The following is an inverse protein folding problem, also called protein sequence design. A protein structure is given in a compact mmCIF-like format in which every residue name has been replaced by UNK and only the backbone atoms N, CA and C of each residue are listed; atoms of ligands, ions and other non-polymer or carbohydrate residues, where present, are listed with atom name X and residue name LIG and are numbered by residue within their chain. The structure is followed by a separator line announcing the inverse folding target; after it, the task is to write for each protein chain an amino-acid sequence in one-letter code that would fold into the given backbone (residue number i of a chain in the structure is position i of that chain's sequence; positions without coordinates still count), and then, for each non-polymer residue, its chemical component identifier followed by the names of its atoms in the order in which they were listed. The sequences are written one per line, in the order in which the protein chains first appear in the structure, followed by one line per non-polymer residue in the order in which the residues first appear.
data_IF_796063145791
#
_entry.id   IF_796063145791
#
_cell.length_a   1.000
_cell.length_b   1.000
_cell.length_c   1.000
_cell.angle_alpha   90.00
_cell.angle_beta   90.00
_cell.angle_gamma   90.00
#
_symmetry.space_group_name_H-M   'P 1'
#
loop_
_entity.id
_entity.type
_entity.pdbx_description
1 polymer ?
#
# COMPACT_ATOMS: atom_id res chain seq x y z
N UNK A 1 58.95 -4.59 18.01
CA UNK A 1 57.37 -5.53 17.76
C UNK A 1 56.42 -5.18 18.56
N UNK A 2 56.09 -3.51 18.86
CA UNK A 2 55.08 -3.07 19.46
C UNK A 2 54.01 -2.70 18.79
N UNK A 3 54.04 -2.00 17.50
CA UNK A 3 53.61 -1.44 16.49
C UNK A 3 52.28 -1.91 15.61
N UNK A 4 52.56 -3.68 15.42
CA UNK A 4 51.44 -3.94 14.90
C UNK A 4 50.41 -4.95 15.88
N UNK A 5 50.93 -4.72 16.92
CA UNK A 5 49.48 -4.88 17.86
C UNK A 5 48.72 -4.10 18.09
N UNK A 6 49.02 -2.61 17.94
CA UNK A 6 48.06 -1.88 18.06
C UNK A 6 46.64 -1.43 16.97
N UNK A 7 47.57 -1.53 15.43
CA UNK A 7 46.62 -1.79 13.79
C UNK A 7 45.90 -2.80 14.09
N UNK A 8 46.09 -4.02 14.93
CA UNK A 8 45.24 -4.73 14.68
C UNK A 8 43.86 -4.71 15.75
N UNK A 9 44.43 -4.22 16.91
CA UNK A 9 43.29 -3.66 17.98
C UNK A 9 42.70 -3.07 17.71
N UNK A 10 43.09 -1.96 16.56
CA UNK A 10 41.99 -0.48 16.37
C UNK A 10 41.57 -1.22 14.95
N UNK A 11 41.90 -2.20 14.38
CA UNK A 11 40.88 -2.79 13.41
C UNK A 11 39.72 -3.49 13.74
N UNK A 12 40.04 -4.47 15.03
CA UNK A 12 39.46 -5.28 15.79
C UNK A 12 37.95 -4.60 16.11
N UNK A 13 37.95 -3.13 16.94
CA UNK A 13 37.11 -2.27 17.39
C UNK A 13 36.70 -1.16 16.27
N UNK A 14 37.12 -1.43 14.69
CA UNK A 14 36.03 -0.66 13.93
C UNK A 14 35.38 -1.75 13.52
N UNK A 15 35.80 -2.93 13.40
CA UNK A 15 35.20 -3.89 12.14
C UNK A 15 33.89 -4.13 13.57
N UNK A 16 33.63 -4.26 15.09
CA UNK A 16 33.42 -4.25 15.80
C UNK A 16 32.36 -3.13 15.78
N UNK A 17 32.51 -1.99 15.41
CA UNK A 17 31.65 -0.57 15.62
C UNK A 17 30.70 -0.66 14.38
N UNK A 18 31.28 -1.45 13.07
CA UNK A 18 30.46 -1.73 12.00
C UNK A 18 29.53 -2.53 12.08
N UNK A 19 29.55 -3.76 12.44
CA UNK A 19 28.99 -5.22 12.97
C UNK A 19 28.06 -4.29 14.08
N UNK A 20 27.79 -3.84 15.09
CA UNK A 20 27.40 -2.66 15.97
C UNK A 20 26.36 -1.98 15.05
N UNK A 21 26.72 -1.54 14.35
CA UNK A 21 25.73 -0.28 13.82
C UNK A 21 24.98 -1.52 12.42
N UNK A 22 25.09 -2.77 11.66
CA UNK A 22 24.45 -3.01 11.09
C UNK A 22 23.47 -3.91 11.82
N UNK A 23 23.87 -4.46 12.76
CA UNK A 23 23.16 -5.21 13.83
C UNK A 23 21.69 -4.24 14.78
N UNK A 24 22.38 -3.08 15.13
CA UNK A 24 21.37 -1.80 15.10
C UNK A 24 20.59 -1.43 14.08
N UNK A 25 20.83 -1.08 12.94
CA UNK A 25 20.00 -1.00 12.29
C UNK A 25 18.90 -1.67 11.87
N UNK A 26 19.46 -3.14 11.54
CA UNK A 26 18.86 -3.93 11.42
C UNK A 26 17.91 -4.33 12.38
N UNK A 27 17.75 -4.22 13.92
CA UNK A 27 16.89 -3.78 14.78
C UNK A 27 16.05 -3.03 14.79
N UNK A 28 16.34 -1.88 14.46
CA UNK A 28 15.75 -0.83 14.13
C UNK A 28 14.92 -0.95 13.17
N UNK A 29 15.80 -1.19 12.18
CA UNK A 29 14.17 -1.34 10.63
C UNK A 29 13.35 -2.54 11.18
N UNK A 30 14.17 -3.92 12.15
CA UNK A 30 12.60 -4.63 11.99
C UNK A 30 11.99 -4.11 13.06
N UNK A 31 11.86 -3.00 14.13
CA UNK A 31 11.30 -2.89 14.93
C UNK A 31 10.03 -1.12 14.36
N UNK A 32 10.50 -0.98 13.54
CA UNK A 32 9.79 0.33 12.54
C UNK A 32 8.36 -0.91 11.58
N UNK A 33 9.00 -2.19 11.18
CA UNK A 33 7.99 -2.89 10.01
C UNK A 33 7.54 -3.70 11.08
N UNK A 34 7.18 -3.77 12.16
CA UNK A 34 6.32 -4.59 12.87
C UNK A 34 5.02 -3.30 13.79
N UNK A 35 4.50 -2.02 13.40
CA UNK A 35 3.02 -1.86 13.48
C UNK A 35 2.28 -2.25 12.50
N UNK A 36 1.92 -3.16 12.93
CA UNK A 36 0.56 -3.34 12.08
C UNK A 36 -0.11 -2.08 12.08
N UNK A 37 -1.07 -1.87 10.70
CA UNK A 37 -1.82 -0.46 10.40
C UNK A 37 -2.84 -0.96 9.78
N UNK A 38 -4.29 -0.14 10.05
CA UNK A 38 -5.16 -0.45 9.41
C UNK A 38 -5.94 0.10 8.56
N UNK A 39 -5.15 1.62 8.15
CA UNK A 39 -6.14 2.40 6.95
C UNK A 39 -4.49 2.59 5.81
N UNK A 40 -4.46 1.84 5.02
CA UNK A 40 -3.91 2.51 3.93
C UNK A 40 -3.92 3.64 3.32
N UNK A 41 -3.67 4.65 3.09
CA UNK A 41 -3.74 5.63 2.08
C UNK A 41 -2.77 5.80 0.56
N UNK A 42 -3.28 5.29 -0.87
CA UNK A 42 -2.47 5.81 -1.91
C UNK A 42 -2.88 6.85 -2.68
N UNK A 43 -1.82 7.73 -3.19
CA UNK A 43 -2.01 8.55 -3.97
C UNK A 43 -0.85 9.06 -4.44
N UNK A 44 -0.86 10.25 -5.51
CA UNK A 44 0.26 11.03 -5.63
C UNK A 44 1.32 11.07 -4.71
N UNK A 45 2.59 11.27 -4.92
CA UNK A 45 3.90 12.15 -4.24
C UNK A 45 3.81 13.20 -3.28
N UNK A 46 3.22 14.06 -4.45
CA UNK A 46 2.71 15.64 -4.15
C UNK A 46 1.38 15.91 -3.25
N UNK A 47 1.30 14.67 -3.03
CA UNK A 47 0.01 14.65 -1.81
C UNK A 47 0.09 14.36 -0.25
N UNK A 48 1.96 14.05 -0.33
CA UNK A 48 2.20 13.37 0.55
C UNK A 48 2.16 14.41 2.20
N UNK A 49 2.66 15.17 1.94
CA UNK A 49 2.85 16.30 2.84
C UNK A 49 1.14 16.85 3.16
N UNK A 50 0.38 17.25 2.61
CA UNK A 50 -1.09 17.61 2.57
C UNK A 50 -1.85 16.55 3.81
N UNK A 51 -1.47 15.17 3.04
CA UNK A 51 -2.16 13.99 3.76
C UNK A 51 -1.71 13.79 5.32
N UNK A 52 -0.33 14.41 5.55
CA UNK A 52 0.51 14.41 7.13
C UNK A 52 -0.76 14.64 8.49
N UNK A 53 -1.30 15.70 8.25
CA UNK A 53 -2.30 16.43 9.15
C UNK A 53 -3.34 14.68 9.31
N UNK A 54 -4.49 14.56 8.03
CA UNK A 54 -5.13 13.84 8.28
C UNK A 54 -4.86 12.24 8.42
N UNK A 55 -3.34 11.68 8.33
CA UNK A 55 -3.13 10.71 9.23
C UNK A 55 -2.79 10.73 10.83
N UNK A 56 -2.45 11.85 10.68
CA UNK A 56 -2.11 12.28 12.69
C UNK A 56 -3.64 12.34 13.29
N UNK A 57 -4.65 13.03 12.43
CA UNK A 57 -5.46 13.10 12.54
C UNK A 57 -6.45 11.59 12.92
N UNK A 58 -6.19 10.20 11.97
CA UNK A 58 -6.54 9.24 11.89
C UNK A 58 -5.94 8.57 13.46
N UNK A 59 -4.42 8.75 13.46
CA UNK A 59 -3.82 8.52 14.53
C UNK A 59 -4.31 8.70 15.93
N UNK A 60 -4.70 10.10 15.92
CA UNK A 60 -5.35 10.52 17.28
C UNK A 60 -6.61 9.76 18.04
N UNK A 61 -7.44 9.21 16.82
CA UNK A 61 -8.58 8.37 16.74
C UNK A 61 -8.42 7.27 17.21
N UNK A 62 -7.07 6.47 17.05
CA UNK A 62 -6.65 4.71 17.39
C UNK A 62 -6.81 4.46 16.23
N UNK A 63 -6.88 4.65 14.97
CA UNK A 63 -6.50 4.15 13.90
C UNK A 63 -5.07 4.73 13.06
N UNK A 64 -4.09 3.74 13.29
CA UNK A 64 -2.96 3.26 12.39
C UNK A 64 -2.93 3.66 10.96
N UNK A 65 -2.59 4.98 10.20
CA UNK A 65 -2.87 4.95 9.04
C UNK A 65 -1.52 5.11 8.39
N UNK A 66 -1.19 4.59 7.18
CA UNK A 66 0.18 5.26 6.51
C UNK A 66 -0.21 5.26 4.87
N UNK A 67 0.77 6.14 4.14
CA UNK A 67 0.47 6.47 3.11
C UNK A 67 1.91 6.16 2.16
N UNK A 68 1.40 5.44 1.26
CA UNK A 68 2.73 5.03 -0.07
C UNK A 68 2.14 5.82 -1.64
N UNK A 69 2.62 6.22 -2.13
CA UNK A 69 2.80 7.13 -3.17
C UNK A 69 2.62 6.08 -4.49
N UNK A 70 1.97 6.52 -5.73
CA UNK A 70 1.60 5.83 -6.35
C UNK A 70 2.94 5.61 -7.36
N UNK A 71 4.22 6.70 -7.08
CA UNK A 71 5.32 6.35 -7.62
C UNK A 71 6.44 5.18 -6.63
N UNK A 72 6.13 5.93 -5.82
CA UNK A 72 6.49 4.44 -4.86
C UNK A 72 5.99 2.65 -5.34
N UNK A 73 4.40 2.88 -5.42
CA UNK A 73 4.22 1.50 -6.06
C UNK A 73 4.48 0.86 -7.53
N UNK A 74 4.65 1.79 -8.25
CA UNK A 74 4.87 2.05 -9.66
C UNK A 74 6.30 0.84 -9.78
N UNK A 75 7.17 1.94 -9.18
CA UNK A 75 8.50 1.23 -8.75
C UNK A 75 9.46 0.03 -8.42
N UNK A 76 8.29 -0.22 -7.30
CA UNK A 76 8.49 -1.52 -6.60
C UNK A 76 7.61 -2.74 -7.19
N UNK A 77 6.78 -2.83 -7.93
CA UNK A 77 6.03 -4.01 -8.44
C UNK A 77 6.49 -3.80 -9.90
N UNK A 78 6.57 -4.93 -10.39
CA UNK A 78 6.47 -5.38 -11.99
C UNK A 78 5.27 -5.86 -11.75
N UNK A 79 4.82 -5.20 -13.26
CA UNK A 79 3.30 -5.78 -13.88
C UNK A 79 2.88 -4.66 -14.94
N UNK A 80 1.69 -5.65 -15.39
CA UNK A 80 1.13 -4.97 -16.92
C UNK A 80 0.67 -3.31 -16.76
N UNK A 81 0.17 -2.93 -15.83
CA UNK A 81 -0.24 -1.51 -15.81
C UNK A 81 -0.70 -1.31 -14.31
N UNK A 82 -0.78 -0.13 -13.97
CA UNK A 82 -0.82 0.76 -12.76
C UNK A 82 -1.65 0.02 -12.02
N UNK A 83 -3.16 -0.50 -12.41
CA UNK A 83 -4.13 -0.96 -12.16
C UNK A 83 -4.23 -2.07 -11.33
N UNK A 84 -3.46 -3.06 -11.80
CA UNK A 84 -3.09 -4.04 -11.60
C UNK A 84 -1.45 -4.08 -10.13
N UNK A 85 -0.66 -3.25 -10.56
CA UNK A 85 0.14 -2.38 -9.57
C UNK A 85 -0.70 -2.47 -8.32
N UNK A 86 -1.14 -1.46 -8.42
CA UNK A 86 -2.10 -0.96 -6.41
C UNK A 86 -3.18 -2.17 -6.56
N UNK A 87 -3.46 -2.94 -6.82
CA UNK A 87 -4.20 -3.97 -6.58
C UNK A 87 -3.08 -5.10 -5.93
N UNK A 88 -2.23 -5.69 -6.68
CA UNK A 88 -1.24 -6.20 -5.85
C UNK A 88 -0.69 -6.03 -4.99
N UNK A 89 -0.63 -4.65 -4.94
CA UNK A 89 0.09 -3.81 -3.44
C UNK A 89 -1.15 -3.75 -2.57
N UNK A 90 -2.24 -3.85 -2.58
CA UNK A 90 -3.48 -3.66 -1.61
C UNK A 90 -3.13 -5.05 -0.88
N UNK A 91 -3.56 -5.89 -2.18
CA UNK A 91 -3.44 -7.56 -1.74
C UNK A 91 -1.75 -7.87 -0.54
N UNK A 92 -0.94 -7.38 -1.20
CA UNK A 92 0.02 -7.72 -0.10
C UNK A 92 -0.08 -6.95 1.39
N UNK A 93 -0.60 -5.62 1.23
CA UNK A 93 -0.40 -4.49 2.65
C UNK A 93 -2.08 -5.68 3.42
N UNK A 94 -2.78 -6.17 2.61
CA UNK A 94 -3.81 -6.85 3.41
C UNK A 94 -3.36 -8.25 3.92
N UNK A 95 -2.67 -9.09 3.48
CA UNK A 95 -1.95 -9.98 4.28
C UNK A 95 -0.69 -9.59 5.19
N UNK A 96 -0.32 -8.78 4.76
CA UNK A 96 1.05 -8.51 5.49
C UNK A 96 0.43 -7.99 6.75
N UNK A 97 -0.25 -6.28 6.96
CA UNK A 97 -0.56 -5.91 7.77
C UNK A 97 -2.45 -5.68 8.58
N UNK A 98 -3.09 -6.65 7.88
CA UNK A 98 -4.31 -6.87 8.21
C UNK A 98 -5.05 -5.76 7.81
N UNK A 99 -4.96 -4.98 6.69
CA UNK A 99 -5.41 -3.53 6.86
C UNK A 99 -6.77 -3.63 6.50
N UNK A 100 -8.12 -2.24 6.96
CA UNK A 100 -9.04 -2.87 7.05
C UNK A 100 -9.79 -1.47 6.20
N UNK A 101 -9.31 -0.26 5.68
CA UNK A 101 -9.73 0.85 4.86
C UNK A 101 -8.42 0.71 4.29
N UNK A 102 -9.36 1.65 2.89
CA UNK A 102 -7.83 1.69 1.81
C UNK A 102 -8.91 3.16 1.64
N UNK A 103 -7.58 4.54 1.52
CA UNK A 103 -8.56 5.71 0.95
C UNK A 103 -7.25 5.87 -0.40
N UNK A 104 -7.82 6.64 -1.24
CA UNK A 104 -7.51 6.64 -2.54
C UNK A 104 -7.52 8.05 -2.91
N UNK A 105 -6.20 8.75 -3.11
CA UNK A 105 -6.36 10.37 -2.82
C UNK A 105 -6.09 10.67 -4.81
N UNK A 106 -6.73 11.46 -5.47
CA UNK A 106 -6.45 12.25 -6.51
C UNK A 106 -7.50 11.20 -7.65
N UNK A 107 -7.75 11.89 -8.64
CA UNK A 107 -8.30 11.30 -10.09
C UNK A 107 -8.11 10.34 -10.75
N UNK A 108 -8.39 9.50 -11.13
CA UNK A 108 -8.30 8.27 -12.09
C UNK A 108 -7.41 8.60 -12.79
N UNK A 109 -6.37 9.48 -13.19
CA UNK A 109 -5.65 10.25 -13.88
C UNK A 109 -3.91 10.08 -12.76
N UNK A 110 -4.54 9.89 -11.30
CA UNK A 110 -3.45 9.41 -10.39
C UNK A 110 -3.44 8.01 -9.90
N UNK A 111 -4.68 7.76 -9.28
CA UNK A 111 -4.87 6.39 -8.93
C UNK A 111 -5.92 5.84 -9.87
N UNK A 112 -5.74 5.02 -10.84
CA UNK A 112 -7.04 4.67 -12.09
C UNK A 112 -7.98 3.65 -11.13
N UNK A 113 -9.00 3.80 -12.08
CA UNK A 113 -10.12 2.66 -11.16
C UNK A 113 -9.97 1.59 -12.68
N UNK A 114 -10.71 0.26 -12.06
CA UNK A 114 -10.98 -0.40 -12.86
C UNK A 114 -12.57 -0.64 -13.28
N UNK A 115 -13.03 -1.09 -14.49
CA UNK A 115 -13.81 -1.02 -15.07
C UNK A 115 -14.57 -2.32 -15.12
N UNK A 116 -15.73 -3.23 -14.56
CA UNK A 116 -16.54 -4.05 -14.45
C UNK A 116 -17.48 -4.32 -14.81
N UNK A 117 -17.53 -5.45 -15.51
CA UNK A 117 -18.98 -5.50 -16.07
C UNK A 117 -20.42 -5.95 -15.66
N UNK A 118 -21.13 -4.82 -14.88
CA UNK A 118 -22.32 -4.34 -14.09
C UNK A 118 -23.72 -4.14 -14.84
N UNK A 119 -23.63 -5.16 -15.79
CA UNK A 119 -25.11 -5.00 -16.63
C UNK A 119 -26.26 -4.70 -15.46
N UNK A 120 -27.14 -3.60 -16.11
CA UNK A 120 -28.13 -2.74 -15.24
C UNK A 120 -29.45 -2.21 -15.63
N UNK A 121 -30.61 -2.38 -15.60
CA UNK A 121 -31.72 -1.77 -16.10
C UNK A 121 -31.87 -0.38 -15.52
N UNK A 122 -31.69 0.82 -16.00
CA UNK A 122 -32.28 1.86 -15.33
C UNK A 122 -33.29 2.72 -16.70
N UNK A 123 -34.47 3.15 -16.26
CA UNK A 123 -35.47 3.44 -16.94
C UNK A 123 -35.98 2.42 -18.09
N UNK A 124 -35.85 0.92 -17.52
CA UNK A 124 -36.43 0.26 -18.65
C UNK A 124 -35.67 0.36 -20.08
N UNK A 125 -34.51 0.54 -19.58
CA UNK A 125 -33.32 0.30 -21.05
C UNK A 125 -32.63 -0.62 -19.94
N UNK A 126 -32.14 -1.49 -20.57
CA UNK A 126 -31.22 -1.91 -20.29
C UNK A 126 -29.69 -2.18 -20.72
N UNK A 127 -28.77 -1.45 -19.77
CA UNK A 127 -27.12 -1.05 -19.94
C UNK A 127 -26.05 -2.38 -19.48
N UNK A 128 -25.42 -2.54 -20.56
CA UNK A 128 -24.79 -4.01 -20.49
C UNK A 128 -23.26 -3.49 -20.34
N UNK A 129 -22.70 -2.31 -20.09
CA UNK A 129 -21.44 -1.78 -20.22
C UNK A 129 -20.79 -2.11 -18.95
N UNK A 130 -19.56 -1.88 -19.20
CA UNK A 130 -18.52 -2.20 -18.00
C UNK A 130 -18.80 -0.57 -17.31
N UNK A 131 -18.64 -0.76 -15.45
CA UNK A 131 -18.49 0.30 -15.35
C UNK A 131 -17.32 0.77 -14.01
N UNK A 132 -16.82 1.63 -14.36
CA UNK A 132 -15.51 2.15 -13.57
C UNK A 132 -15.73 2.25 -11.71
N UNK A 133 -14.77 0.93 -11.20
CA UNK A 133 -15.12 0.93 -9.74
C UNK A 133 -13.69 0.80 -9.07
N UNK A 134 -13.87 1.24 -7.79
CA UNK A 134 -13.01 1.29 -7.11
C UNK A 134 -12.79 -0.09 -6.06
N UNK A 135 -14.42 -0.48 -6.16
CA UNK A 135 -14.64 -2.18 -5.72
C UNK A 135 -13.27 -3.24 -5.77
N UNK A 136 -12.76 -2.90 -7.22
CA UNK A 136 -11.66 -3.69 -7.52
C UNK A 136 -10.28 -3.75 -6.19
N UNK A 137 -10.29 -3.01 -5.86
CA UNK A 137 -9.13 -2.55 -5.17
C UNK A 137 -9.74 -3.12 -3.33
N UNK A 138 -11.10 -3.52 -3.18
CA UNK A 138 -11.67 -3.80 -1.83
C UNK A 138 -11.44 -4.98 -1.88
N UNK A 139 -10.80 -5.98 -2.39
CA UNK A 139 -10.63 -7.47 -2.47
C UNK A 139 -9.67 -7.68 -3.48
N UNK A 140 -8.59 -8.47 -2.43
CA UNK A 140 -7.41 -8.58 -2.47
C UNK A 140 -7.52 -9.94 -3.01
N UNK A 141 -8.32 -10.97 -3.38
CA UNK A 141 -8.45 -12.47 -4.05
C UNK A 141 -9.43 -11.96 -5.31
N UNK A 142 -9.68 -10.96 -5.97
CA UNK A 142 -10.20 -10.63 -7.27
C UNK A 142 -10.31 -11.80 -8.19
N UNK A 143 -11.26 -12.41 -8.46
CA UNK A 143 -11.20 -13.83 -9.17
C UNK A 143 -12.28 -12.95 -10.82
N UNK A 144 -11.89 -13.24 -11.67
CA UNK A 144 -12.96 -12.54 -13.30
C UNK A 144 -13.56 -14.02 -13.73
N UNK A 145 -13.50 -15.15 -13.38
CA UNK A 145 -14.40 -16.24 -13.26
C UNK A 145 -15.80 -16.02 -12.86
N UNK A 146 -15.37 -15.12 -11.24
CA UNK A 146 -16.62 -14.60 -10.34
C UNK A 146 -17.42 -13.36 -10.37
N UNK A 147 -16.98 -12.66 -11.62
CA UNK A 147 -17.84 -11.65 -11.97
C UNK A 147 -19.49 -11.68 -12.11
N UNK A 148 -19.95 -12.30 -12.19
CA UNK A 148 -21.07 -12.82 -12.83
C UNK A 148 -22.20 -12.29 -12.01
N UNK A 149 -23.13 -11.11 -12.11
CA UNK A 149 -23.89 -10.56 -11.27
C UNK A 149 -24.01 -10.25 -10.04
N UNK A 150 -23.22 -9.97 -9.12
CA UNK A 150 -22.63 -9.21 -7.95
C UNK A 150 -22.73 -10.94 -6.78
N UNK A 151 -22.05 -11.80 -7.67
CA UNK A 151 -21.97 -12.85 -7.04
C UNK A 151 -20.35 -12.97 -6.61
N UNK A 152 -19.04 -12.88 -6.92
CA UNK A 152 -18.03 -13.82 -5.83
C UNK A 152 -16.98 -12.95 -5.14
N UNK A 153 -16.87 -11.56 -5.71
CA UNK A 153 -15.81 -10.87 -5.39
C UNK A 153 -16.41 -9.42 -4.30
N UNK A 154 -16.66 -10.24 -2.80
CA UNK A 154 -16.71 -9.44 -1.70
C UNK A 154 -15.65 -8.53 -1.32
N UNK A 155 -15.92 -7.25 -1.10
CA UNK A 155 -14.94 -6.69 -0.55
C UNK A 155 -14.51 -7.29 1.26
N UNK A 156 -13.10 -6.83 1.28
CA UNK A 156 -12.75 -7.50 2.70
C UNK A 156 -12.01 -6.17 3.16
N UNK A 157 -12.01 -5.05 2.30
CA UNK A 157 -11.36 -3.43 2.64
C UNK A 157 -12.48 -2.77 2.55
N UNK A 158 -12.75 -1.74 3.18
CA UNK A 158 -13.67 -0.45 2.98
C UNK A 158 -12.97 0.34 2.24
N UNK A 159 -13.42 0.67 1.10
CA UNK A 159 -12.62 1.46 0.43
C UNK A 159 -13.30 2.90 -0.15
N UNK A 160 -12.86 4.18 0.02
CA UNK A 160 -12.90 5.26 -0.65
C UNK A 160 -12.02 6.05 -1.40
N UNK A 161 -12.71 7.11 -2.27
CA UNK A 161 -11.25 8.11 -2.45
C UNK A 161 -12.07 9.57 -1.98
N UNK A 162 -10.92 10.21 -1.98
CA UNK A 162 -11.08 11.86 -1.75
C UNK A 162 -10.56 12.42 -3.28
N UNK A 163 -11.60 12.29 -4.52
CA UNK A 163 -10.96 13.28 -5.49
C UNK A 163 -10.27 14.43 -5.50
N UNK A 164 -9.35 14.87 -6.01
CA UNK A 164 -8.80 16.34 -5.96
C UNK A 164 -7.66 16.44 -6.72
#
# INVERSE_FOLDING_TARGET
MYKHNHVLVLCAIALCSLAVFTVLSNLVYGAMSDRSYEMLIIGPESYMDEMQRFIEFKMSRGICARYFSTEFINISLQGPDMIWKIHEFVACEYKRSGIKYLLLVGTYEHVPTNYVYSPSSEFNVADFNYKPTDWYYGVPDWEDSEVGLLGGNIPKIAVGRLPV
#
